data_IF_948166862997
#
_entry.id   IF_948166862997
#
_cell.length_a   1.000
_cell.length_b   1.000
_cell.length_c   1.000
_cell.angle_alpha   90.00
_cell.angle_beta   90.00
_cell.angle_gamma   90.00
#
_symmetry.space_group_name_H-M   'P 1'
#
loop_
_entity.id
_entity.type
_entity.pdbx_description
1 polymer ?
#
# COMPACT_ATOMS: atom_id res chain seq x y z
N UNK A 1 -30.64 0.15 16.85
CA UNK A 1 -29.05 0.11 15.66
C UNK A 1 -28.12 -1.08 16.24
N UNK A 2 -27.62 -0.47 17.97
CA UNK A 2 -26.83 -1.10 18.56
C UNK A 2 -26.73 -2.71 18.64
N UNK A 3 -28.03 -3.35 18.91
CA UNK A 3 -28.95 -4.46 19.16
C UNK A 3 -28.25 -5.38 17.08
N UNK A 4 -29.05 -4.84 16.53
CA UNK A 4 -28.74 -5.55 15.02
C UNK A 4 -27.45 -5.44 15.28
N UNK A 5 -26.26 -4.42 15.33
CA UNK A 5 -24.92 -5.04 14.93
C UNK A 5 -24.30 -5.39 15.79
N UNK A 6 -24.76 -6.19 17.17
CA UNK A 6 -24.10 -6.64 17.66
C UNK A 6 -24.99 -8.40 17.58
N UNK A 7 -26.03 -9.16 17.15
CA UNK A 7 -26.40 -9.65 16.62
C UNK A 7 -25.41 -9.99 15.73
N UNK A 8 -25.23 -9.53 14.43
CA UNK A 8 -24.81 -10.22 13.40
C UNK A 8 -23.43 -10.29 13.39
N UNK A 9 -22.31 -9.23 14.41
CA UNK A 9 -21.71 -9.41 14.68
C UNK A 9 -21.10 -10.92 15.53
N UNK A 10 -21.88 -11.24 16.58
CA UNK A 10 -21.88 -12.39 17.21
C UNK A 10 -20.92 -13.53 16.96
N UNK A 11 -21.60 -13.77 15.37
CA UNK A 11 -20.73 -15.01 15.15
C UNK A 11 -19.02 -14.88 14.55
N UNK A 12 -19.03 -13.66 14.59
CA UNK A 12 -17.69 -13.06 14.12
C UNK A 12 -16.65 -12.68 14.99
N UNK A 13 -17.40 -12.23 16.09
CA UNK A 13 -16.69 -11.02 17.21
C UNK A 13 -15.16 -11.81 17.83
N UNK A 14 -15.49 -12.99 17.96
CA UNK A 14 -13.83 -13.72 18.73
C UNK A 14 -12.96 -13.57 17.48
N UNK A 15 -13.19 -13.93 16.03
CA UNK A 15 -12.00 -13.54 15.01
C UNK A 15 -11.73 -12.47 14.99
N UNK A 16 -12.68 -11.69 14.54
CA UNK A 16 -12.39 -9.77 14.67
C UNK A 16 -11.72 -9.49 15.51
N UNK A 17 -11.89 -9.70 16.95
CA UNK A 17 -11.28 -9.51 18.01
C UNK A 17 -9.47 -9.76 18.04
N UNK A 18 -9.30 -10.93 17.63
CA UNK A 18 -7.73 -11.84 17.96
C UNK A 18 -7.17 -10.67 17.47
N UNK A 19 -5.87 -10.57 18.64
CA UNK A 19 -5.40 -9.50 18.64
C UNK A 19 -3.92 -10.36 17.65
N UNK A 20 -3.40 -9.71 16.45
CA UNK A 20 -2.42 -10.08 15.27
C UNK A 20 -0.92 -9.80 16.47
N UNK A 21 -0.70 -8.53 16.62
CA UNK A 21 0.33 -7.97 17.14
C UNK A 21 0.10 -6.64 17.71
N UNK A 22 0.63 -6.08 18.15
CA UNK A 22 0.70 -4.36 18.43
C UNK A 22 1.71 -3.43 17.96
N UNK A 23 1.25 -1.70 17.45
CA UNK A 23 1.70 -1.04 17.10
C UNK A 23 2.33 -0.33 18.11
N UNK A 24 3.87 0.25 17.81
CA UNK A 24 4.50 1.36 18.81
C UNK A 24 4.53 2.67 17.90
N UNK A 25 4.06 2.54 16.83
CA UNK A 25 4.27 3.76 15.93
C UNK A 25 2.20 4.23 15.68
N UNK A 26 2.12 5.00 15.43
CA UNK A 26 0.67 5.91 14.47
C UNK A 26 0.47 4.83 12.67
N UNK A 27 -0.43 4.33 13.19
CA UNK A 27 -0.36 3.76 11.79
C UNK A 27 -1.77 4.25 11.04
N UNK A 28 -1.62 4.72 10.12
CA UNK A 28 -3.24 5.79 9.40
C UNK A 28 -2.94 5.29 7.82
N UNK A 29 -3.85 5.61 7.77
CA UNK A 29 -4.27 5.08 6.01
C UNK A 29 -3.95 6.52 4.64
N UNK A 30 -5.04 7.74 5.18
CA UNK A 30 -4.97 8.45 4.96
C UNK A 30 -3.97 9.41 4.61
N UNK A 31 -3.28 9.30 3.21
CA UNK A 31 -2.22 10.49 2.87
C UNK A 31 -1.96 10.39 1.39
N UNK A 32 -1.87 11.51 0.40
CA UNK A 32 -1.46 11.13 -1.34
C UNK A 32 -0.50 10.75 -1.81
N UNK A 33 0.39 10.03 -0.74
CA UNK A 33 1.46 9.00 -1.38
C UNK A 33 1.91 7.33 -0.68
N UNK A 34 2.11 7.97 0.61
CA UNK A 34 1.98 7.01 2.05
C UNK A 34 1.71 7.33 3.11
N UNK A 35 0.38 6.33 3.65
CA UNK A 35 0.41 6.31 5.09
C UNK A 35 0.90 5.47 6.06
N UNK A 36 1.39 5.29 6.98
CA UNK A 36 2.04 4.23 7.91
C UNK A 36 1.44 2.77 8.19
N UNK A 37 -0.03 2.66 7.84
CA UNK A 37 -0.30 1.58 7.18
C UNK A 37 -0.08 1.02 6.23
N UNK A 38 -0.27 1.73 4.77
CA UNK A 38 0.18 0.93 3.92
C UNK A 38 1.91 1.03 3.36
N UNK A 39 2.57 1.72 4.41
CA UNK A 39 4.03 1.21 4.76
C UNK A 39 4.20 -0.32 5.27
N UNK A 40 3.18 -0.73 6.03
CA UNK A 40 3.15 -1.81 6.83
C UNK A 40 2.78 -3.04 5.98
N UNK A 41 1.45 -2.70 5.19
CA UNK A 41 1.14 -3.40 3.92
C UNK A 41 1.97 -3.84 3.03
N UNK A 42 3.08 -2.60 2.94
CA UNK A 42 4.28 -2.91 1.38
C UNK A 42 5.35 -3.51 2.04
N UNK A 43 5.54 -3.19 3.68
CA UNK A 43 6.77 -4.43 4.18
C UNK A 43 6.39 -6.11 4.13
N UNK A 44 4.62 -5.99 4.23
CA UNK A 44 4.25 -7.60 4.54
C UNK A 44 4.24 -7.85 3.10
N UNK A 45 3.95 -7.31 2.11
CA UNK A 45 4.10 -7.57 0.45
C UNK A 45 5.51 -7.94 0.08
N UNK A 46 6.64 -7.21 0.41
CA UNK A 46 7.85 -7.33 -0.11
C UNK A 46 8.60 -8.44 0.67
N UNK A 47 8.07 -9.27 2.09
CA UNK A 47 8.79 -9.83 2.78
C UNK A 47 7.75 -11.32 2.54
N UNK A 48 6.50 -11.01 2.45
CA UNK A 48 5.78 -12.43 2.56
C UNK A 48 6.04 -13.40 1.08
N UNK A 49 5.85 -12.60 0.44
CA UNK A 49 6.39 -12.39 -1.10
C UNK A 49 7.16 -12.26 -1.98
N UNK A 50 8.29 -12.51 -1.37
CA UNK A 50 9.79 -12.33 -1.91
C UNK A 50 9.97 -11.38 -3.26
N UNK A 51 9.60 -10.00 -2.96
CA UNK A 51 9.09 -9.05 -4.01
C UNK A 51 10.12 -8.17 -3.88
N UNK A 52 10.44 -7.43 -4.67
CA UNK A 52 11.73 -6.29 -4.61
C UNK A 52 10.94 -5.45 -4.41
N UNK A 53 10.04 -4.95 -4.89
CA UNK A 53 9.26 -3.84 -4.59
C UNK A 53 7.45 -4.43 -4.68
N UNK A 54 6.96 -3.09 -3.78
CA UNK A 54 5.78 -3.72 -3.77
C UNK A 54 4.77 -2.62 -4.26
N UNK A 55 3.12 -2.35 -4.56
CA UNK A 55 2.32 -0.96 -4.92
C UNK A 55 1.29 -1.69 -3.93
N UNK A 56 0.81 -0.96 -3.26
CA UNK A 56 -0.79 -0.65 -2.24
C UNK A 56 -1.56 0.35 -3.24
N UNK A 57 -2.93 -0.45 -3.20
CA UNK A 57 -3.59 1.12 -3.87
C UNK A 57 -3.76 2.31 -2.93
N UNK A 58 -4.32 3.35 -4.04
CA UNK A 58 -4.54 4.31 -3.41
C UNK A 58 -5.90 4.90 -2.77
N UNK A 59 -6.31 3.55 -1.88
CA UNK A 59 -7.82 4.07 -0.92
C UNK A 59 -7.72 4.78 -0.27
N UNK A 60 -9.13 5.85 0.30
CA UNK A 60 -8.95 6.32 1.21
C UNK A 60 -9.96 5.64 2.41
N UNK A 61 -10.47 4.78 2.68
CA UNK A 61 -10.69 4.28 3.53
C UNK A 61 -9.69 3.43 4.48
N UNK A 62 -10.57 3.69 5.66
CA UNK A 62 -9.55 3.03 6.84
C UNK A 62 -9.11 3.63 8.13
N UNK A 63 -9.44 2.97 9.06
CA UNK A 63 -9.53 3.34 10.50
C UNK A 63 -7.81 3.68 11.17
N UNK A 64 -7.30 4.57 12.25
CA UNK A 64 -6.29 4.56 12.44
C UNK A 64 -6.08 3.61 13.65
N UNK A 65 -5.05 3.29 14.09
CA UNK A 65 -4.31 2.26 14.89
C UNK A 65 -3.56 3.10 15.35
N UNK A 66 -4.06 3.61 16.99
CA UNK A 66 -2.69 4.30 17.99
C UNK A 66 -1.72 3.18 18.45
N UNK A 67 -0.69 4.29 18.54
CA UNK A 67 0.76 3.87 19.84
C UNK A 67 0.23 3.07 20.64
N UNK A 68 0.67 1.66 20.85
CA UNK A 68 0.56 0.45 21.98
C UNK A 68 -0.72 0.03 22.17
N UNK A 69 -1.65 0.16 20.78
CA UNK A 69 -2.77 -0.55 20.72
C UNK A 69 -2.34 -1.72 20.22
N UNK A 70 -3.39 -3.03 20.41
CA UNK A 70 -3.69 -4.22 20.03
C UNK A 70 -3.86 -4.02 17.97
N UNK A 71 -3.14 -4.54 17.26
CA UNK A 71 -3.48 -4.87 15.95
C UNK A 71 -4.55 -5.71 16.12
N UNK A 72 -5.61 -6.25 15.60
CA UNK A 72 -6.51 -7.17 15.18
C UNK A 72 -7.03 -7.49 13.51
N UNK A 73 -7.46 -8.73 13.41
CA UNK A 73 -8.14 -8.98 12.18
C UNK A 73 -9.04 -7.96 11.67
N UNK A 74 -10.09 -7.00 12.52
CA UNK A 74 -10.94 -5.89 12.42
C UNK A 74 -9.90 -5.13 11.30
N UNK A 75 -9.18 -4.79 12.10
CA UNK A 75 -8.13 -3.52 11.87
C UNK A 75 -7.36 -3.93 10.50
N UNK A 76 -6.98 -5.06 10.34
CA UNK A 76 -6.60 -5.78 8.70
C UNK A 76 -7.92 -5.52 8.06
N UNK A 77 -9.00 -6.20 8.02
CA UNK A 77 -9.72 -5.87 7.23
C UNK A 77 -10.52 -4.71 6.54
N UNK A 78 -10.18 -3.29 7.92
CA UNK A 78 -10.56 -2.39 7.71
C UNK A 78 -9.71 -1.35 6.53
N UNK A 79 -9.06 -2.51 6.40
CA UNK A 79 -7.67 -1.96 5.37
C UNK A 79 -7.78 -2.45 4.26
N UNK A 80 -8.07 -3.94 4.31
CA UNK A 80 -7.66 -4.97 3.13
C UNK A 80 -9.17 -5.67 2.59
N UNK A 81 -10.09 -5.54 3.16
CA UNK A 81 -11.34 -5.72 2.68
C UNK A 81 -12.06 -5.32 1.43
N UNK A 82 -11.45 -6.01 0.31
CA UNK A 82 -11.88 -5.83 -0.99
C UNK A 82 -12.28 -7.06 -1.53
N UNK A 83 -13.33 -7.02 -2.49
CA UNK A 83 -14.26 -8.47 -3.74
C UNK A 83 -12.71 -8.98 -4.26
N UNK A 84 -11.73 -8.10 -4.64
CA UNK A 84 -10.61 -8.72 -5.48
C UNK A 84 -9.12 -8.53 -4.85
N UNK A 85 -8.35 -9.75 -3.93
CA UNK A 85 -7.85 -9.13 -2.40
C UNK A 85 -6.64 -9.75 -3.24
N UNK A 86 -6.50 -10.72 -4.29
CA UNK A 86 -5.43 -11.36 -4.24
C UNK A 86 -4.06 -10.49 -4.73
N UNK A 87 -2.94 -11.16 -3.66
CA UNK A 87 -1.58 -10.20 -3.75
C UNK A 87 -1.29 -11.01 -4.83
N UNK A 88 -0.63 -10.45 -6.35
CA UNK A 88 0.07 -10.95 -7.24
C UNK A 88 1.41 -10.88 -7.33
N UNK A 89 2.18 -11.58 -7.99
CA UNK A 89 3.67 -11.18 -8.04
C UNK A 89 4.13 -11.61 -9.20
N UNK A 90 4.54 -9.94 -9.69
CA UNK A 90 4.65 -9.94 -11.24
C UNK A 90 5.92 -9.57 -11.61
N UNK A 91 6.76 -9.90 -12.93
CA UNK A 91 7.64 -8.90 -12.99
C UNK A 91 7.81 -7.99 -14.05
N UNK A 92 8.51 -6.60 -13.65
CA UNK A 92 8.01 -5.30 -14.32
C UNK A 92 9.52 -4.45 -14.23
N UNK A 93 9.24 -4.22 -15.77
CA UNK A 93 11.05 -3.80 -16.32
C UNK A 93 10.95 -2.12 -15.27
N UNK A 94 12.04 -1.90 -15.46
CA UNK A 94 12.26 -0.05 -14.56
C UNK A 94 11.29 0.74 -15.65
N UNK A 95 11.44 0.60 -16.52
CA UNK A 95 10.74 1.35 -17.51
C UNK A 95 9.13 1.57 -17.06
N UNK A 96 8.38 0.30 -17.07
CA UNK A 96 7.12 0.10 -16.73
C UNK A 96 6.73 0.35 -15.28
N UNK A 97 7.94 0.33 -14.25
CA UNK A 97 7.25 1.02 -13.24
C UNK A 97 7.09 2.64 -13.34
N UNK A 98 8.30 2.88 -13.80
CA UNK A 98 7.92 4.73 -14.25
C UNK A 98 6.60 5.07 -14.85
N UNK A 99 6.04 3.92 -16.30
CA UNK A 99 5.03 4.80 -16.60
C UNK A 99 3.85 3.96 -15.58
N UNK A 100 4.11 3.08 -14.42
CA UNK A 100 2.61 3.13 -14.13
C UNK A 100 2.51 4.50 -12.99
N UNK A 101 4.06 4.92 -12.30
CA UNK A 101 3.90 6.12 -11.42
C UNK A 101 3.72 7.26 -12.29
N UNK A 102 3.78 7.44 -14.01
CA UNK A 102 3.16 8.57 -13.98
C UNK A 102 1.75 8.35 -14.23
N UNK A 103 1.68 7.40 -14.96
CA UNK A 103 -0.16 7.26 -14.54
C UNK A 103 -1.04 7.31 -13.90
N UNK A 104 -1.03 7.09 -13.12
CA UNK A 104 -1.48 7.31 -11.52
C UNK A 104 -1.21 8.68 -10.96
N UNK A 105 -0.25 9.34 -11.32
CA UNK A 105 0.16 10.86 -11.13
C UNK A 105 -0.39 11.44 -12.20
N UNK A 106 -0.79 11.29 -13.57
CA UNK A 106 -1.35 12.27 -14.42
C UNK A 106 -3.21 11.92 -14.11
N UNK A 107 -3.70 10.93 -13.49
CA UNK A 107 -4.91 10.63 -13.09
C UNK A 107 -5.37 11.98 -11.77
N UNK A 108 -4.19 11.95 -10.52
CA UNK A 108 -4.38 12.36 -9.55
C UNK A 108 -4.36 14.07 -10.00
N UNK A 109 -2.82 14.47 -10.50
CA UNK A 109 -2.48 15.87 -11.15
C UNK A 109 -2.72 16.48 -12.26
N UNK A 110 -4.18 15.88 -12.93
CA UNK A 110 -4.40 16.38 -14.07
C UNK A 110 -5.10 17.62 -14.19
N UNK A 111 -4.26 18.68 -14.35
CA UNK A 111 -4.80 19.79 -14.61
C UNK A 111 -6.14 20.15 -15.42
N UNK A 112 -6.74 19.37 -15.88
CA UNK A 112 -8.12 19.04 -16.20
C UNK A 112 -8.89 18.32 -14.77
N UNK A 113 -9.50 19.37 -14.15
CA UNK A 113 -10.59 18.52 -13.02
C UNK A 113 -11.31 17.50 -13.58
N UNK A 114 -11.77 17.40 -14.89
CA UNK A 114 -13.09 16.74 -15.80
C UNK A 114 -12.05 15.01 -15.44
N UNK A 115 -10.61 14.94 -15.56
CA UNK A 115 -10.02 13.71 -15.94
C UNK A 115 -9.57 13.20 -14.50
N UNK A 116 -10.11 13.62 -13.26
CA UNK A 116 -9.13 13.59 -11.60
C UNK A 116 -10.50 12.16 -11.14
N UNK A 117 -10.38 11.10 -11.14
CA UNK A 117 -11.42 10.40 -10.61
C UNK A 117 -11.07 10.26 -9.07
N UNK A 118 -10.66 10.96 -8.22
CA UNK A 118 -10.87 10.98 -6.99
C UNK A 118 -9.86 9.74 -6.22
N UNK A 119 -8.50 9.05 -6.61
CA UNK A 119 -8.08 8.20 -5.52
C UNK A 119 -6.49 9.37 -5.16
N UNK A 120 -5.98 8.70 -4.24
CA UNK A 120 -4.09 9.09 -4.08
C UNK A 120 -3.17 8.29 -5.16
N UNK A 121 -2.10 8.81 -4.76
CA UNK A 121 -0.45 8.07 -5.43
C UNK A 121 -0.75 6.40 -5.12
N UNK A 122 -0.17 5.67 -5.73
CA UNK A 122 -0.07 4.23 -5.06
C UNK A 122 1.32 4.14 -4.69
N UNK A 123 0.92 3.31 -3.18
CA UNK A 123 1.55 3.32 -2.07
C UNK A 123 2.98 2.44 -2.88
N UNK A 124 4.10 2.86 -2.25
CA UNK A 124 5.38 2.03 -2.75
C UNK A 124 5.79 1.38 -1.33
N UNK A 125 6.73 0.26 -1.83
CA UNK A 125 7.12 -0.41 -0.81
C UNK A 125 8.68 -0.65 -1.27
N UNK A 126 9.91 -0.53 -1.09
CA UNK A 126 11.73 -0.71 -1.79
C UNK A 126 12.05 0.73 -2.81
N UNK A 127 10.91 1.23 -2.88
CA UNK A 127 10.98 2.51 -4.02
C UNK A 127 11.17 3.94 -3.35
N UNK A 128 12.21 4.08 -3.85
CA UNK A 128 11.93 6.11 -3.50
C UNK A 128 11.78 6.84 -4.81
N UNK A 129 11.06 8.04 -5.02
CA UNK A 129 11.53 8.59 -6.27
C UNK A 129 11.43 10.21 -5.76
N UNK A 130 11.55 11.54 -6.76
CA UNK A 130 10.55 12.62 -6.71
C UNK A 130 9.52 12.60 -7.75
N UNK A 131 8.94 13.30 -7.62
CA UNK A 131 7.66 13.58 -8.12
C UNK A 131 7.68 15.05 -7.79
N UNK A 132 7.49 15.86 -9.45
CA UNK A 132 7.17 17.38 -9.67
C UNK A 132 5.69 17.60 -10.07
N UNK A 133 4.62 17.42 -9.45
CA UNK A 133 3.27 17.69 -9.57
C UNK A 133 2.99 18.64 -10.52
N UNK A 134 3.76 19.50 -11.15
CA UNK A 134 3.41 20.37 -12.03
C UNK A 134 4.14 19.89 -13.31
N UNK A 135 4.89 19.46 -13.85
CA UNK A 135 5.04 18.73 -15.06
C UNK A 135 4.00 18.18 -15.79
N UNK A 136 4.16 18.26 -17.30
CA UNK A 136 3.23 17.71 -17.83
C UNK A 136 3.75 15.89 -17.36
N UNK A 137 2.49 15.22 -17.52
CA UNK A 137 2.25 13.63 -17.95
C UNK A 137 3.65 13.10 -18.92
N UNK A 138 4.43 12.13 -18.11
CA UNK A 138 5.35 11.43 -18.38
C UNK A 138 6.64 12.16 -17.92
N UNK A 139 7.03 13.10 -17.33
CA UNK A 139 7.43 13.94 -16.72
C UNK A 139 7.81 14.02 -15.34
N UNK A 140 6.62 13.73 -14.86
CA UNK A 140 6.14 14.30 -13.00
C UNK A 140 6.96 13.49 -12.65
N UNK A 141 7.80 11.87 -12.51
CA UNK A 141 7.95 10.74 -12.06
C UNK A 141 9.65 10.98 -12.24
N UNK A 142 10.95 11.19 -11.44
CA UNK A 142 11.90 11.47 -11.46
C UNK A 142 13.10 10.43 -10.25
N UNK A 143 14.34 10.27 -10.55
CA UNK A 143 15.30 10.12 -9.10
C UNK A 143 14.34 8.68 -8.45
N UNK A 144 14.27 7.58 -9.36
CA UNK A 144 13.30 6.08 -8.49
C UNK A 144 15.24 5.44 -8.59
N UNK A 145 14.99 5.20 -7.09
CA UNK A 145 15.69 4.78 -5.96
C UNK A 145 15.38 3.24 -5.91
N UNK A 146 15.97 2.37 -5.71
CA UNK A 146 16.32 1.10 -4.74
C UNK A 146 16.06 1.57 -3.56
N UNK A 147 15.12 0.85 -2.47
CA UNK A 147 15.38 1.69 -1.04
C UNK A 147 16.54 0.78 0.05
N UNK A 148 16.78 -0.34 -0.65
CA UNK A 148 17.36 -1.66 -0.27
C UNK A 148 19.31 -1.32 -0.32
N UNK A 149 19.55 -0.41 -1.05
CA UNK A 149 21.28 -0.59 -1.77
C UNK A 149 20.95 1.29 -2.43
N UNK A 150 20.17 2.12 -2.10
CA UNK A 150 19.89 3.80 -2.99
C UNK A 150 20.64 3.61 -4.35
N UNK A 151 20.79 2.04 -5.13
CA UNK A 151 20.89 2.17 -6.30
C UNK A 151 19.54 3.02 -7.30
N UNK A 152 19.84 3.65 -8.51
CA UNK A 152 19.06 3.86 -9.50
C UNK A 152 18.43 3.39 -9.61
N UNK A 153 16.66 3.00 -10.05
CA UNK A 153 16.42 1.74 -10.93
C UNK A 153 16.95 1.92 -12.50
N UNK A 154 16.85 0.80 -13.17
CA UNK A 154 17.82 0.23 -14.14
C UNK A 154 16.24 -0.04 -15.40
N UNK A 155 15.75 1.17 -15.92
CA UNK A 155 14.64 1.07 -16.97
C UNK A 155 14.62 -0.18 -17.35
N UNK A 156 15.84 -1.14 -18.52
CA UNK A 156 15.96 -2.09 -18.49
C UNK A 156 16.07 -3.22 -17.92
N UNK A 157 15.99 -3.11 -16.32
CA UNK A 157 16.20 -3.92 -15.47
C UNK A 157 14.55 -4.65 -14.90
N UNK A 158 14.28 -5.66 -14.72
CA UNK A 158 13.36 -6.79 -14.86
C UNK A 158 13.27 -6.79 -12.86
N UNK A 159 12.15 -6.52 -11.84
CA UNK A 159 11.99 -6.39 -10.75
C UNK A 159 10.81 -6.85 -10.30
N UNK A 160 10.79 -8.06 -9.18
CA UNK A 160 9.56 -8.92 -9.04
C UNK A 160 8.68 -7.64 -7.70
N UNK A 161 7.57 -7.49 -8.60
CA UNK A 161 6.82 -6.61 -8.49
C UNK A 161 5.10 -7.13 -7.33
N UNK A 162 5.63 -6.56 -6.00
CA UNK A 162 4.02 -7.68 -5.50
C UNK A 162 2.96 -6.07 -5.58
N UNK A 163 1.62 -6.61 -5.57
CA UNK A 163 0.82 -6.01 -5.59
C UNK A 163 -0.86 -6.64 -5.20
N UNK A 164 -1.78 -5.73 -4.75
CA UNK A 164 -3.02 -6.41 -4.97
C UNK A 164 -3.97 -5.49 -5.41
N UNK A 165 -5.40 -5.95 -5.19
CA UNK A 165 -6.52 -5.15 -5.96
C UNK A 165 -6.20 -4.46 -7.42
N UNK A 166 -6.11 -6.10 -7.92
CA UNK A 166 -6.22 -5.96 -9.19
C UNK A 166 -7.52 -6.38 -10.35
N UNK A 167 -8.10 -5.45 -11.06
CA UNK A 167 -9.77 -6.21 -11.34
C UNK A 167 -9.24 -7.07 -12.53
N UNK A 168 -8.26 -7.46 -13.01
CA UNK A 168 -7.72 -7.81 -14.23
C UNK A 168 -8.32 -9.47 -13.87
N UNK A 169 -8.67 -10.07 -14.57
CA UNK A 169 -8.92 -11.63 -14.59
C UNK A 169 -7.53 -12.68 -14.15
N UNK A 170 -8.18 -13.54 -13.52
CA UNK A 170 -7.28 -14.89 -13.13
C UNK A 170 -5.73 -14.53 -12.53
N UNK A 171 -6.07 -13.05 -11.86
CA UNK A 171 -5.07 -12.52 -11.04
C UNK A 171 -4.96 -13.76 -9.35
N UNK A 172 -3.97 -14.61 -9.49
CA UNK A 172 -3.64 -15.49 -8.73
C UNK A 172 -2.88 -14.76 -7.30
N UNK A 173 -2.77 -15.53 -5.90
CA UNK A 173 -2.12 -15.31 -5.26
C UNK A 173 -2.95 -15.07 -3.87
N UNK A 174 -1.96 -15.90 -2.57
CA UNK A 174 -3.15 -15.15 -1.47
C UNK A 174 -3.99 -14.03 -0.93
N UNK A 175 -4.91 -13.93 -0.82
CA UNK A 175 -5.45 -12.43 -0.33
C UNK A 175 -4.52 -11.88 0.60
N UNK A 176 -4.68 -10.56 0.18
CA UNK A 176 -3.57 -9.11 0.94
C UNK A 176 -3.85 -9.25 2.54
N UNK A 177 -5.08 -9.54 3.34
CA UNK A 177 -5.40 -9.59 4.63
C UNK A 177 -4.69 -10.74 5.14
N UNK A 178 -4.34 -11.84 4.71
CA UNK A 178 -3.24 -13.01 4.88
C UNK A 178 -2.09 -12.82 4.89
N UNK A 179 -1.37 -12.12 3.87
CA UNK A 179 -0.16 -11.50 3.78
C UNK A 179 -0.04 -10.80 5.06
N UNK A 180 -0.85 -9.56 5.08
CA UNK A 180 -0.93 -8.52 5.99
C UNK A 180 -0.79 -9.70 7.65
N UNK A 181 -1.24 -10.07 8.02
CA UNK A 181 -1.93 -10.96 9.29
C UNK A 181 -0.92 -11.66 9.35
N UNK A 182 -0.30 -12.61 8.69
CA UNK A 182 0.67 -13.14 8.72
C UNK A 182 2.40 -12.21 8.80
N UNK A 183 2.52 -11.48 8.26
CA UNK A 183 3.33 -10.11 8.85
C UNK A 183 3.27 -10.34 9.90
N UNK A 184 2.71 -9.19 10.83
CA UNK A 184 2.42 -8.73 12.04
C UNK A 184 2.53 -9.74 12.96
N UNK A 185 1.65 -11.30 12.89
CA UNK A 185 1.57 -12.50 14.23
C UNK A 185 3.22 -12.59 13.67
N UNK A 186 4.49 -12.51 13.02
CA UNK A 186 5.58 -13.05 12.68
C UNK A 186 6.75 -11.61 13.74
N UNK A 187 6.01 -10.65 13.50
CA UNK A 187 6.93 -9.63 13.56
C UNK A 187 6.36 -8.97 15.52
N UNK A 188 5.42 -9.42 15.92
CA UNK A 188 4.55 -9.25 17.15
C UNK A 188 4.57 -7.66 17.26
N UNK A 189 5.59 -7.47 17.22
CA UNK A 189 5.55 -5.51 17.25
C UNK A 189 5.59 -4.46 15.85
N UNK A 190 5.00 -3.37 15.48
CA UNK A 190 5.03 -3.11 14.28
C UNK A 190 5.46 -1.69 14.89
N UNK A 191 6.42 -0.91 15.06
CA UNK A 191 7.57 0.37 15.09
C UNK A 191 7.96 0.52 13.47
N UNK A 192 7.05 1.44 13.40
CA UNK A 192 7.67 1.99 12.19
C UNK A 192 7.63 3.25 12.19
N UNK A 193 8.98 4.03 11.59
CA UNK A 193 9.13 5.53 11.01
C UNK A 193 7.88 6.29 9.70
N UNK A 194 7.67 7.24 9.50
CA UNK A 194 7.20 7.60 8.75
C UNK A 194 8.05 7.46 7.25
N UNK A 195 7.37 6.96 6.03
CA UNK A 195 8.20 6.78 5.07
C UNK A 195 8.51 8.41 4.71
N UNK A 196 9.93 8.54 3.94
CA UNK A 196 9.96 9.76 3.68
C UNK A 196 11.53 9.54 2.27
N UNK A 197 10.94 8.37 1.70
CA UNK A 197 11.83 8.14 0.37
C UNK A 197 11.12 8.62 -1.20
N UNK A 198 9.89 9.90 -0.88
CA UNK A 198 8.96 9.96 -2.07
C UNK A 198 9.42 11.59 -1.54
N UNK A 199 9.99 12.62 -2.40
CA UNK A 199 10.12 13.66 -2.66
C UNK A 199 9.33 14.43 -3.58
N UNK A 200 8.53 15.49 -2.70
CA UNK A 200 7.58 16.16 -4.00
C UNK A 200 8.32 17.45 -3.98
N UNK A 201 7.91 18.03 -5.75
CA UNK A 201 7.94 19.24 -5.66
C UNK A 201 6.84 20.07 -6.13
N UNK A 202 6.38 20.92 -5.95
CA UNK A 202 5.35 22.20 -6.02
C UNK A 202 3.85 21.80 -5.39
N UNK A 203 3.90 21.49 -4.41
CA UNK A 203 3.59 21.36 -2.61
C UNK A 203 3.23 22.27 -2.04
#
# INVERSE_FOLDING_TARGET
>A
LKTLIGEIRAPYESHLTTELGRSESLLYRRGNFNGTFDDLICQAMLEEREADLSFSPGTRWGASVLPGQPITWEDVYNMTAITYPNCYRIDMTGENLKLVLEDVADNLFNIDPYYQQGGDMVRVGGLGYTIDINQPIGNRISNMTLLKNGKPVDASHTYKVAGWASINEGVEGPPIWDVVAKYIKRKKVIDLEPNQSIKVIGA
#
